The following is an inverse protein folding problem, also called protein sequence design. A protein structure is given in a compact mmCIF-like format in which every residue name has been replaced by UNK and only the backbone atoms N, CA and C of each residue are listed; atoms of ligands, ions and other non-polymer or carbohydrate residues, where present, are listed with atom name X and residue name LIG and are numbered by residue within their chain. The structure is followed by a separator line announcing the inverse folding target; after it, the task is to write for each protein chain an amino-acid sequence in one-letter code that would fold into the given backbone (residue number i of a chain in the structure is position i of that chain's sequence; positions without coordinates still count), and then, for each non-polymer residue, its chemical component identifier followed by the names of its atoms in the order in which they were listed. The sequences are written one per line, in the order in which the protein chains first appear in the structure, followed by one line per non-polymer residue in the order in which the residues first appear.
data_IF_375672668831
#
_entry.id   IF_375672668831
#
_cell.length_a   1.000
_cell.length_b   1.000
_cell.length_c   1.000
_cell.angle_alpha   90.00
_cell.angle_beta   90.00
_cell.angle_gamma   90.00
#
_symmetry.space_group_name_H-M   'P 1'
#
loop_
_entity.id
_entity.type
_entity.pdbx_description
1 polymer ?
#
# COMPACT_ATOMS: atom_id res chain seq x y z
N UNK A 1 -19.44 -17.92 15.34
CA UNK A 1 -19.08 -17.09 14.53
C UNK A 1 -18.02 -17.10 12.60
N UNK A 2 -19.08 -16.53 11.64
CA UNK A 2 -19.46 -17.12 10.16
C UNK A 2 -17.98 -17.30 9.64
N UNK A 3 -17.34 -16.76 9.58
CA UNK A 3 -15.98 -16.47 8.90
C UNK A 3 -14.66 -16.86 9.87
N UNK A 4 -13.17 -17.16 9.84
CA UNK A 4 -12.38 -18.15 9.93
C UNK A 4 -10.96 -17.06 9.61
N UNK A 5 -10.81 -15.88 10.46
CA UNK A 5 -9.43 -15.39 10.05
C UNK A 5 -8.50 -16.42 10.35
N UNK A 6 -7.92 -16.44 9.60
CA UNK A 6 -6.21 -17.52 9.76
C UNK A 6 -5.41 -16.35 10.83
N UNK A 7 -4.50 -17.17 11.70
CA UNK A 7 -3.29 -16.57 12.26
C UNK A 7 -2.28 -15.39 11.38
N UNK A 8 -1.65 -14.80 11.78
CA UNK A 8 -0.69 -14.24 10.58
C UNK A 8 0.03 -15.15 9.91
N UNK A 9 0.92 -15.74 10.95
CA UNK A 9 1.46 -17.00 10.25
C UNK A 9 1.12 -17.74 9.34
N UNK A 10 -0.04 -18.32 9.28
CA UNK A 10 -0.76 -18.62 8.43
C UNK A 10 -1.07 -17.72 7.03
N UNK A 11 -1.69 -16.85 7.12
CA UNK A 11 -1.89 -15.75 6.22
C UNK A 11 -0.51 -15.70 5.40
N UNK A 12 0.66 -15.17 5.95
CA UNK A 12 1.55 -14.93 5.09
C UNK A 12 2.63 -16.60 3.91
N UNK A 13 1.77 -17.63 4.63
CA UNK A 13 2.26 -18.44 4.14
C UNK A 13 0.99 -19.24 3.16
N UNK A 14 -0.36 -18.74 3.11
CA UNK A 14 -1.63 -18.30 2.22
C UNK A 14 -1.01 -17.68 0.82
N UNK A 15 -0.51 -16.34 1.09
CA UNK A 15 -0.32 -15.08 0.26
C UNK A 15 1.14 -15.74 -0.46
N UNK A 16 1.48 -16.77 -0.41
CA UNK A 16 2.54 -17.46 -1.18
C UNK A 16 1.80 -18.14 -2.29
N UNK A 17 0.38 -18.98 -1.92
CA UNK A 17 -0.07 -19.86 -2.61
C UNK A 17 -0.28 -19.33 -4.49
N UNK A 18 -0.58 -20.14 -5.07
CA UNK A 18 -1.16 -20.35 -6.51
C UNK A 18 -3.10 -19.34 -6.14
N UNK A 19 -3.41 -19.89 -5.01
CA UNK A 19 -4.76 -19.87 -4.89
C UNK A 19 -4.58 -18.01 -4.51
N UNK A 20 -3.63 -17.29 -3.73
CA UNK A 20 -3.87 -16.49 -3.19
C UNK A 20 -3.68 -15.60 -5.00
N UNK A 21 -2.95 -15.79 -5.73
CA UNK A 21 -2.45 -15.50 -7.05
C UNK A 21 -4.35 -15.54 -8.05
N UNK A 22 -4.54 -16.34 -8.04
CA UNK A 22 -5.60 -16.24 -8.98
C UNK A 22 -7.02 -15.14 -8.15
N UNK A 23 -6.87 -15.66 -6.78
CA UNK A 23 -7.85 -14.28 -6.19
C UNK A 23 -7.22 -13.14 -6.47
N UNK A 24 -6.82 -12.35 -6.60
CA UNK A 24 -5.91 -11.26 -6.69
C UNK A 24 -6.20 -10.69 -8.06
N UNK A 25 -6.15 -11.98 -9.10
CA UNK A 25 -6.60 -11.57 -10.09
C UNK A 25 -7.99 -11.28 -10.52
N UNK A 26 -8.46 -12.07 -9.73
CA UNK A 26 -10.37 -11.59 -10.00
C UNK A 26 -10.84 -10.46 -9.24
N UNK A 27 -9.84 -9.84 -8.11
CA UNK A 27 -10.23 -8.95 -7.18
C UNK A 27 -9.72 -7.89 -7.79
N UNK A 28 -8.63 -8.11 -8.74
CA UNK A 28 -8.30 -6.20 -10.08
C UNK A 28 -9.41 -6.38 -11.09
N UNK A 29 -9.99 -7.57 -11.65
CA UNK A 29 -10.63 -7.58 -12.82
C UNK A 29 -12.07 -6.92 -12.52
N UNK A 30 -12.30 -6.85 -10.98
CA UNK A 30 -13.83 -6.07 -10.53
C UNK A 30 -13.46 -4.87 -10.02
N UNK A 31 -12.08 -4.52 -9.77
CA UNK A 31 -11.94 -3.27 -9.29
C UNK A 31 -11.80 -3.49 -7.89
N UNK A 32 -11.83 -4.22 -7.10
CA UNK A 32 -12.12 -4.38 -5.82
C UNK A 32 -10.72 -3.94 -4.63
N UNK A 33 -9.69 -4.00 -5.90
CA UNK A 33 -8.47 -3.57 -4.91
C UNK A 33 -8.17 -2.25 -5.20
N UNK A 34 -8.86 -1.18 -5.45
CA UNK A 34 -9.09 0.19 -6.28
C UNK A 34 -8.82 0.68 -4.43
N UNK A 35 -8.35 1.91 -4.83
CA UNK A 35 -8.37 2.91 -3.64
C UNK A 35 -9.45 2.96 -2.73
N UNK A 36 -10.85 3.77 -3.60
CA UNK A 36 -12.12 3.76 -3.48
C UNK A 36 -12.93 2.39 -2.18
N UNK A 37 -12.60 1.13 -2.72
CA UNK A 37 -12.77 -0.01 -2.28
C UNK A 37 -12.15 -0.23 -0.47
N UNK A 38 -10.74 0.34 -0.61
CA UNK A 38 -9.63 -0.52 0.76
C UNK A 38 -9.25 0.87 1.45
N UNK A 39 -9.40 2.30 0.65
CA UNK A 39 -8.49 4.09 1.48
C UNK A 39 -7.44 3.72 0.35
N UNK A 40 -6.48 4.85 0.84
CA UNK A 40 -5.24 4.63 0.24
C UNK A 40 -4.31 3.89 1.89
N UNK A 41 -3.81 2.89 1.89
CA UNK A 41 -3.45 1.98 2.74
C UNK A 41 -2.32 2.57 3.15
N UNK A 42 -1.07 2.36 2.02
CA UNK A 42 0.37 3.04 2.76
C UNK A 42 -0.02 4.69 3.73
N UNK A 43 -0.69 5.49 2.84
CA UNK A 43 -1.24 6.98 3.50
C UNK A 43 -1.63 6.50 5.03
N UNK A 44 -2.32 5.71 4.96
CA UNK A 44 -3.21 5.51 6.66
C UNK A 44 -2.14 4.86 7.62
N UNK A 45 -1.22 3.56 7.14
CA UNK A 45 -0.19 3.48 8.04
C UNK A 45 1.06 4.59 8.40
N UNK A 46 1.36 4.76 7.21
CA UNK A 46 2.15 6.63 7.65
C UNK A 46 1.58 7.47 8.46
N UNK A 47 0.07 7.59 8.77
CA UNK A 47 -0.63 8.09 9.68
C UNK A 47 -0.88 7.56 11.19
N UNK A 48 -0.94 6.34 11.00
CA UNK A 48 -1.32 5.74 11.77
C UNK A 48 -0.35 5.82 13.08
N UNK A 49 1.10 6.09 12.78
CA UNK A 49 2.39 6.28 13.48
C UNK A 49 2.60 4.81 14.30
N UNK A 50 2.00 3.73 14.00
CA UNK A 50 2.07 2.43 14.52
C UNK A 50 3.83 1.87 14.72
N UNK A 51 3.79 1.39 15.69
CA UNK A 51 5.21 0.91 16.03
C UNK A 51 4.97 -0.57 15.82
N UNK A 52 3.95 -1.14 15.77
CA UNK A 52 3.91 -2.69 15.66
C UNK A 52 2.83 -3.17 14.67
N UNK A 53 2.59 -4.11 14.56
CA UNK A 53 1.46 -4.61 13.32
C UNK A 53 0.13 -4.91 14.23
N UNK A 54 0.16 -4.64 15.68
CA UNK A 54 -0.81 -5.07 16.49
C UNK A 54 -1.62 -3.58 16.49
N UNK A 55 -0.84 -2.11 16.75
CA UNK A 55 -1.25 -0.91 16.29
C UNK A 55 -1.79 -0.41 15.48
N UNK A 56 -1.40 -1.60 14.11
CA UNK A 56 -1.95 -0.85 12.78
C UNK A 56 -3.26 -1.43 12.29
N UNK A 57 -2.75 -2.83 12.91
CA UNK A 57 -4.33 -3.33 12.41
C UNK A 57 -5.98 -2.97 13.12
N UNK A 58 -5.43 -2.12 14.52
CA UNK A 58 -6.13 -1.84 15.45
C UNK A 58 -6.79 -0.44 14.96
N UNK A 59 -5.64 0.38 14.50
CA UNK A 59 -5.98 1.83 13.76
C UNK A 59 -6.65 1.60 12.09
N UNK A 60 -6.49 0.78 11.81
CA UNK A 60 -7.29 0.59 10.39
C UNK A 60 -8.59 0.16 10.60
N UNK A 61 -9.14 -0.83 11.67
CA UNK A 61 -10.31 -0.79 11.78
C UNK A 61 -11.23 0.19 12.84
N UNK A 62 -10.28 0.79 13.74
CA UNK A 62 -10.83 1.80 14.66
C UNK A 62 -11.13 2.94 13.20
N UNK A 63 -10.31 3.57 12.05
CA UNK A 63 -10.55 3.97 11.32
C UNK A 63 -11.98 4.33 10.16
N UNK A 64 -12.20 2.84 10.52
CA UNK A 64 -13.22 2.53 9.54
C UNK A 64 -14.30 2.42 10.59
N UNK A 65 -14.47 2.15 11.44
CA UNK A 65 -15.72 2.73 12.04
C UNK A 65 -16.14 4.11 12.13
N UNK A 66 -14.78 5.03 12.58
CA UNK A 66 -14.92 5.94 12.38
C UNK A 66 -15.60 6.70 10.54
N UNK A 67 -15.09 6.26 10.05
CA UNK A 67 -15.36 6.18 8.24
C UNK A 67 -17.40 6.24 8.12
N UNK A 68 -17.81 4.75 9.14
CA UNK A 68 -18.99 4.42 8.83
C UNK A 68 -19.94 5.40 9.59
N UNK A 69 -19.86 5.90 10.75
CA UNK A 69 -19.95 7.11 11.73
C UNK A 69 -20.40 8.55 10.53
N UNK A 70 -19.45 8.85 9.92
CA UNK A 70 -19.44 9.71 8.47
C UNK A 70 -20.34 9.57 7.33
N UNK A 71 -20.26 8.40 7.24
CA UNK A 71 -21.31 7.87 5.97
C UNK A 71 -22.92 8.47 6.62
N UNK A 72 -22.80 7.59 8.12
CA UNK A 72 -24.51 7.62 8.48
C UNK A 72 -24.98 9.00 8.65
N UNK A 73 -24.20 10.03 8.78
CA UNK A 73 -24.69 11.77 8.18
C UNK A 73 -24.69 12.23 6.70
N UNK A 74 -24.75 11.20 6.14
CA UNK A 74 -25.07 11.54 4.47
C UNK A 74 -26.55 11.33 4.13
N UNK A 75 -27.00 11.58 3.60
CA UNK A 75 -28.37 11.28 3.13
C UNK A 75 -28.85 9.89 2.55
N UNK A 76 -29.24 8.98 2.20
CA UNK A 76 -29.91 7.83 1.90
C UNK A 76 -29.04 7.33 0.45
N UNK A 77 -29.27 8.07 -0.52
CA UNK A 77 -28.58 8.05 -2.12
C UNK A 77 -26.62 8.44 -1.44
N UNK A 78 -26.55 9.01 -0.68
CA UNK A 78 -24.96 9.54 -1.02
C UNK A 78 -24.57 8.31 0.00
N UNK A 79 -25.12 7.46 1.06
CA UNK A 79 -24.77 6.32 1.76
C UNK A 79 -24.89 4.80 0.64
N UNK A 80 -25.15 5.06 0.03
CA UNK A 80 -25.67 3.85 -0.96
C UNK A 80 -24.53 4.11 -2.11
N UNK A 81 -23.44 4.93 -2.56
CA UNK A 81 -22.52 5.14 -3.45
C UNK A 81 -21.96 4.84 -2.77
N UNK A 82 -21.40 5.38 -1.03
CA UNK A 82 -20.38 5.86 -0.19
C UNK A 82 -20.14 3.72 0.49
N UNK A 83 -21.16 3.22 0.18
CA UNK A 83 -21.05 1.95 0.82
C UNK A 83 -21.15 1.09 -0.15
N UNK A 84 -20.22 1.20 -2.12
CA UNK A 84 -20.13 0.52 -2.83
C UNK A 84 -18.64 0.03 -3.24
N UNK A 85 -18.45 -0.75 -2.71
CA UNK A 85 -16.58 -1.72 -3.15
C UNK A 85 -16.34 -1.86 -4.25
N UNK A 86 -17.02 -1.95 -5.28
CA UNK A 86 -16.72 -1.82 -6.51
C UNK A 86 -17.20 -1.31 -7.87
N UNK A 87 -16.33 -0.50 -8.64
CA UNK A 87 -17.21 0.49 -9.41
C UNK A 87 -16.61 0.37 -10.78
N UNK A 88 -17.84 0.36 -11.71
CA UNK A 88 -17.42 0.57 -13.18
C UNK A 88 -17.06 2.26 -13.70
N UNK A 89 -16.53 2.27 -15.02
CA UNK A 89 -16.20 3.11 -15.36
C UNK A 89 -17.34 4.65 -14.97
N UNK A 90 -18.74 4.01 -15.70
CA UNK A 90 -19.95 4.97 -15.55
C UNK A 90 -20.07 5.46 -13.69
N UNK A 91 -20.25 4.43 -13.36
CA UNK A 91 -20.36 4.35 -11.59
C UNK A 91 -19.10 5.16 -11.27
N UNK A 92 -17.82 5.38 -11.31
CA UNK A 92 -17.22 6.15 -11.24
C UNK A 92 -17.00 8.10 -11.23
N UNK A 93 -17.79 7.95 -12.82
CA UNK A 93 -18.29 9.12 -12.85
C UNK A 93 -19.35 10.00 -12.22
N UNK A 94 -20.25 8.86 -12.09
CA UNK A 94 -21.58 9.37 -11.56
C UNK A 94 -21.05 9.97 -10.05
N UNK A 95 -20.65 8.98 -9.29
CA UNK A 95 -20.05 9.41 -8.09
C UNK A 95 -19.07 11.00 -7.88
N UNK A 96 -18.05 11.20 -8.97
CA UNK A 96 -17.49 12.54 -8.74
C UNK A 96 -18.79 13.22 -9.28
N UNK A 97 -19.73 13.07 -9.83
CA UNK A 97 -20.83 14.23 -10.10
C UNK A 97 -21.73 14.62 -8.80
N UNK A 98 -21.87 13.22 -8.40
CA UNK A 98 -23.08 13.11 -6.59
C UNK A 98 -21.97 13.34 -5.83
N UNK A 99 -20.75 13.35 -5.59
CA UNK A 99 -20.61 13.19 -4.52
C UNK A 99 -18.78 14.77 -4.44
N UNK A 100 -19.40 15.29 -3.58
CA UNK A 100 -18.00 16.72 -3.49
C UNK A 100 -16.85 15.81 -2.85
N UNK A 101 -15.62 16.70 -3.51
CA UNK A 101 -14.03 16.04 -2.91
C UNK A 101 -14.59 15.54 -1.67
N UNK A 102 -14.44 16.50 -0.53
CA UNK A 102 -14.89 16.60 0.95
C UNK A 102 -15.47 14.65 0.94
N UNK A 103 -16.71 14.71 0.29
CA UNK A 103 -17.28 13.49 0.96
C UNK A 103 -16.68 12.06 0.01
N UNK A 104 -16.05 12.22 -1.05
CA UNK A 104 -15.20 10.98 -1.26
C UNK A 104 -14.18 11.17 -0.74
N UNK A 105 -13.80 11.91 -0.12
CA UNK A 105 -12.21 11.67 1.00
C UNK A 105 -12.54 10.83 2.09
N UNK A 106 -13.83 10.21 2.19
CA UNK A 106 -13.73 9.37 3.84
C UNK A 106 -13.51 7.76 3.04
N UNK A 107 -13.76 7.91 1.61
CA UNK A 107 -13.14 6.35 1.87
C UNK A 107 -12.17 5.99 1.12
N UNK A 108 -11.08 7.38 1.30
CA UNK A 108 -9.91 7.12 0.93
C UNK A 108 -8.79 7.32 1.99
N UNK A 109 -9.08 7.92 3.09
CA UNK A 109 -8.32 8.61 4.00
C UNK A 109 -9.11 7.92 5.67
N UNK A 110 -9.79 6.96 5.33
CA UNK A 110 -10.50 5.50 6.52
C UNK A 110 -9.86 4.59 5.76
N UNK A 111 -9.84 3.39 6.43
CA UNK A 111 -9.82 2.09 6.40
C UNK A 111 -11.28 1.16 6.74
N UNK A 112 -11.54 -0.06 7.40
CA UNK A 112 -12.80 -0.67 6.72
C UNK A 112 -13.24 -1.38 8.03
N UNK A 113 -14.01 -1.28 8.55
CA UNK A 113 -14.84 -2.24 9.65
C UNK A 113 -14.68 -3.85 9.37
N UNK A 114 -14.29 -4.84 10.40
CA UNK A 114 -14.39 -6.03 10.07
C UNK A 114 -15.41 -6.54 8.84
N UNK A 115 -16.72 -6.12 9.43
CA UNK A 115 -17.52 -6.50 8.35
C UNK A 115 -17.41 -6.18 7.28
N UNK A 116 -16.76 -5.15 6.96
CA UNK A 116 -16.76 -4.24 5.33
C UNK A 116 -15.68 -5.50 4.78
N UNK A 117 -14.65 -6.31 5.82
CA UNK A 117 -13.79 -7.73 5.00
C UNK A 117 -14.55 -8.83 4.89
N UNK A 118 -15.51 -9.11 5.78
CA UNK A 118 -16.18 -10.37 5.50
C UNK A 118 -17.01 -10.03 4.10
N UNK A 119 -17.83 -8.57 4.39
CA UNK A 119 -18.96 -8.09 3.12
C UNK A 119 -18.13 -8.07 2.06
N UNK A 120 -16.76 -7.78 1.61
CA UNK A 120 -16.07 -7.54 0.31
C UNK A 120 -15.37 -9.19 0.23
N UNK A 121 -15.10 -9.72 1.19
CA UNK A 121 -14.42 -11.61 0.74
C UNK A 121 -15.91 -12.62 0.67
N UNK A 122 -17.46 -11.96 0.60
CA UNK A 122 -17.98 -12.49 0.06
C UNK A 122 -18.90 -12.25 -1.69
N UNK A 123 -18.40 -11.09 -1.48
CA UNK A 123 -18.64 -10.07 -2.69
C UNK A 123 -17.50 -11.31 -4.01
N UNK A 124 -16.08 -11.20 -3.42
CA UNK A 124 -15.33 -11.91 -4.41
C UNK A 124 -15.87 -13.54 -4.07
N UNK A 125 -16.21 -13.85 -3.28
CA UNK A 125 -16.49 -15.21 -3.75
C UNK A 125 -17.34 -15.20 -4.67
N UNK A 126 -18.66 -14.81 -4.13
CA UNK A 126 -19.93 -14.78 -5.26
C UNK A 126 -19.45 -14.71 -6.56
N UNK A 127 -18.75 -13.73 -6.96
CA UNK A 127 -18.22 -13.52 -8.40
C UNK A 127 -17.06 -14.71 -8.94
N UNK A 128 -16.72 -15.45 -8.45
CA UNK A 128 -15.94 -16.49 -8.13
C UNK A 128 -16.61 -17.69 -8.81
N UNK A 129 -18.08 -18.17 -7.91
CA UNK A 129 -18.52 -18.66 -8.34
C UNK A 129 -19.68 -18.77 -9.36
N UNK A 130 -19.64 -16.94 -9.91
CA UNK A 130 -20.20 -16.67 -11.24
C UNK A 130 -19.26 -17.13 -12.25
N UNK A 131 -18.16 -17.22 -11.98
CA UNK A 131 -16.94 -17.79 -13.02
C UNK A 131 -16.28 -18.95 -13.05
N UNK A 132 -17.49 -19.75 -12.39
CA UNK A 132 -17.32 -21.43 -12.30
C UNK A 132 -16.47 -21.66 -11.80
N UNK A 133 -15.96 -21.03 -10.79
CA UNK A 133 -14.78 -21.27 -9.33
C UNK A 133 -15.48 -21.77 -8.53
N UNK A 134 -15.83 -23.29 -8.42
CA UNK A 134 -16.25 -24.17 -7.09
C UNK A 134 -15.51 -25.21 -6.04
N UNK A 135 -14.34 -24.72 -6.13
CA UNK A 135 -13.97 -25.52 -5.12
C UNK A 135 -12.51 -24.68 -3.96
N UNK A 136 -13.46 -23.21 -3.57
CA UNK A 136 -12.48 -22.32 -3.00
C UNK A 136 -13.81 -21.90 -2.09
N UNK A 137 -13.11 -22.19 -0.35
CA UNK A 137 -14.10 -21.50 0.48
C UNK A 137 -14.09 -19.93 0.78
N UNK A 138 -15.38 -19.21 1.08
CA UNK A 138 -15.54 -18.34 1.62
C UNK A 138 -14.27 -17.32 2.19
N UNK A 139 -13.92 -18.37 3.23
CA UNK A 139 -13.07 -18.05 4.06
C UNK A 139 -11.41 -17.43 3.31
N UNK A 140 -11.21 -18.04 2.18
CA UNK A 140 -9.47 -17.73 1.48
C UNK A 140 -10.12 -16.40 0.92
N UNK A 141 -11.65 -16.05 0.36
CA UNK A 141 -11.40 -15.00 -0.02
C UNK A 141 -11.75 -13.85 1.20
N UNK A 142 -12.38 -13.91 2.50
CA UNK A 142 -11.71 -12.86 3.72
C UNK A 142 -10.47 -13.04 3.84
N UNK A 143 -9.95 -14.04 4.22
CA UNK A 143 -8.40 -13.58 4.13
C UNK A 143 -7.43 -12.92 3.25
N UNK A 144 -7.77 -13.63 1.79
CA UNK A 144 -7.35 -12.43 1.08
C UNK A 144 -7.84 -10.95 1.28
N UNK A 145 -9.09 -10.57 1.13
CA UNK A 145 -9.19 -9.37 2.09
C UNK A 145 -8.29 -8.65 2.97
N UNK A 146 -8.16 -8.98 3.96
CA UNK A 146 -7.58 -8.74 5.12
C UNK A 146 -5.65 -8.97 5.16
N UNK A 147 -5.56 -9.75 4.15
CA UNK A 147 -3.82 -9.73 3.55
C UNK A 147 -3.90 -8.59 2.84
N UNK A 148 -4.25 -8.28 1.83
CA UNK A 148 -4.38 -7.30 1.01
C UNK A 148 -4.65 -5.72 1.53
N UNK A 149 -5.45 -5.61 3.10
CA UNK A 149 -5.38 -4.37 3.81
C UNK A 149 -4.62 -3.83 5.04
N UNK A 150 -4.29 -5.56 5.49
CA UNK A 150 -4.06 -4.89 6.88
C UNK A 150 -2.45 -5.10 7.03
N UNK A 151 -2.18 -6.62 6.19
CA UNK A 151 -0.58 -7.63 6.74
C UNK A 151 0.69 -6.81 4.92
N UNK A 152 -0.30 -6.49 4.18
CA UNK A 152 0.25 -5.69 2.88
C UNK A 152 1.19 -4.85 3.00
N UNK A 153 0.12 -3.49 3.14
CA UNK A 153 0.78 -2.36 3.92
C UNK A 153 1.52 -2.34 5.15
N UNK A 154 1.19 -3.28 5.71
CA UNK A 154 2.52 -2.98 7.05
C UNK A 154 3.27 -3.57 6.62
N UNK A 155 3.38 -4.74 5.55
CA UNK A 155 4.80 -5.24 5.48
C UNK A 155 5.32 -4.41 4.43
N UNK A 156 4.73 -3.26 3.85
CA UNK A 156 5.27 -1.92 2.85
C UNK A 156 6.15 -1.29 3.86
N UNK A 157 5.24 -0.66 4.79
CA UNK A 157 5.63 0.32 5.90
C UNK A 157 6.65 0.19 7.14
N UNK A 158 6.59 -1.15 7.66
CA UNK A 158 8.30 -1.55 8.22
C UNK A 158 9.10 -1.79 8.09
N UNK A 159 9.06 -2.56 6.47
CA UNK A 159 10.16 -2.44 5.26
C UNK A 159 10.66 -0.65 5.67
N UNK A 160 10.34 -0.11 5.28
CA UNK A 160 10.25 1.52 5.05
C UNK A 160 11.46 1.60 6.37
N UNK A 161 10.48 1.67 7.33
CA UNK A 161 10.91 2.26 8.87
C UNK A 161 12.48 1.16 9.16
N UNK A 162 12.37 0.14 8.95
CA UNK A 162 13.65 -0.87 9.56
C UNK A 162 14.71 -0.62 8.12
N UNK A 163 13.96 -0.41 7.16
CA UNK A 163 15.66 0.55 6.33
C UNK A 163 16.46 1.26 6.35
N UNK A 164 15.04 2.42 7.25
CA UNK A 164 15.88 3.82 7.55
C UNK A 164 16.65 3.62 9.06
N UNK A 165 16.02 2.85 9.49
CA UNK A 165 16.89 2.58 10.87
C UNK A 165 18.40 1.98 10.83
N UNK A 166 18.41 0.85 9.71
CA UNK A 166 20.00 0.22 9.31
C UNK A 166 20.53 1.20 8.59
N UNK A 167 19.89 2.15 8.10
CA UNK A 167 20.82 3.29 7.18
C UNK A 167 21.40 4.44 8.47
N UNK A 168 20.71 4.50 9.17
CA UNK A 168 21.47 5.74 10.13
C UNK A 168 21.86 5.10 11.17
N UNK A 169 21.86 3.76 11.57
CA UNK A 169 23.00 3.29 12.15
C UNK A 169 24.26 2.93 11.34
N UNK A 170 23.89 2.97 10.15
CA UNK A 170 25.59 2.90 9.40
C UNK A 170 25.60 4.47 9.26
N UNK A 171 25.20 5.46 9.29
CA UNK A 171 25.50 6.80 8.41
C UNK A 171 25.19 7.75 9.88
N UNK A 172 25.74 7.48 11.16
CA UNK A 172 24.64 8.45 11.93
C UNK A 172 25.34 9.88 11.93
N UNK A 173 26.05 10.05 11.29
CA UNK A 173 26.39 11.77 11.02
C UNK A 173 25.37 12.66 9.58
N UNK A 174 24.43 11.22 8.81
CA UNK A 174 23.06 11.83 8.07
C UNK A 174 21.79 11.79 8.75
N UNK A 175 21.05 13.04 8.38
CA UNK A 175 19.89 12.80 8.64
C UNK A 175 18.97 12.48 7.42
N UNK A 176 18.31 11.44 7.83
CA UNK A 176 16.84 10.54 7.26
C UNK A 176 15.70 11.68 7.22
N UNK A 177 15.53 12.31 6.59
CA UNK A 177 14.21 13.13 6.76
C UNK A 177 13.13 12.82 6.10
N UNK A 178 12.15 12.21 6.28
CA UNK A 178 10.65 11.52 5.61
C UNK A 178 10.07 12.68 4.46
N UNK A 179 9.99 12.11 3.58
CA UNK A 179 9.33 13.05 2.06
C UNK A 179 8.08 13.37 3.02
N UNK A 180 7.59 14.46 2.19
CA UNK A 180 5.83 15.15 2.93
C UNK A 180 5.15 14.47 1.43
N UNK A 181 3.80 14.67 2.24
CA UNK A 181 3.00 13.63 1.24
C UNK A 181 2.43 14.06 -0.19
N UNK A 182 3.16 15.37 -0.74
CA UNK A 182 3.56 15.68 -1.69
C UNK A 182 4.34 15.32 -2.44
N UNK A 183 5.50 15.36 -1.94
CA UNK A 183 7.03 15.08 -2.70
C UNK A 183 6.40 13.18 -3.20
N UNK A 184 5.83 12.08 -2.12
CA UNK A 184 5.59 10.88 -2.56
C UNK A 184 4.87 10.43 -3.64
N UNK A 185 3.89 11.60 -3.72
CA UNK A 185 2.93 11.57 -4.63
C UNK A 185 3.60 11.70 -6.08
N UNK A 186 4.32 13.15 -6.29
CA UNK A 186 4.81 13.94 -7.29
C UNK A 186 6.05 12.95 -7.60
N UNK A 187 7.04 12.51 -6.96
CA UNK A 187 8.17 12.29 -7.10
C UNK A 187 8.75 11.09 -6.58
N UNK A 188 7.46 9.84 -5.94
CA UNK A 188 7.66 9.01 -5.51
C UNK A 188 8.93 8.58 -4.74
N UNK A 189 9.17 9.70 -3.91
CA UNK A 189 10.40 9.52 -2.64
C UNK A 189 9.84 9.26 -1.30
N UNK A 190 10.59 8.25 -0.52
CA UNK A 190 10.21 7.77 1.03
C UNK A 190 11.14 8.69 2.08
N UNK A 191 12.32 9.25 1.62
CA UNK A 191 13.14 9.86 2.21
C UNK A 191 13.94 11.03 1.68
N UNK A 192 14.51 11.82 1.82
CA UNK A 192 15.60 12.57 1.68
C UNK A 192 17.13 12.23 2.47
N UNK A 193 17.65 12.74 2.47
CA UNK A 193 19.29 12.76 2.87
C UNK A 193 19.94 13.80 3.24
N UNK A 194 20.12 14.38 4.61
CA UNK A 194 20.77 15.71 4.69
C UNK A 194 21.96 15.20 5.65
N UNK A 195 23.20 16.19 5.09
CA UNK A 195 24.29 16.31 6.30
C UNK A 195 24.56 17.62 6.38
N UNK A 196 23.93 18.22 7.50
CA UNK A 196 23.24 19.33 8.23
C UNK A 196 22.53 19.61 7.64
N UNK A 197 22.45 21.01 7.24
CA UNK A 197 21.38 21.08 6.28
C UNK A 197 21.64 21.25 4.78
N UNK A 198 22.39 20.63 3.92
CA UNK A 198 22.34 20.55 2.81
C UNK A 198 22.09 19.00 2.31
N UNK A 199 21.56 18.96 1.28
CA UNK A 199 20.16 18.09 0.63
C UNK A 199 21.17 17.85 0.00
N UNK A 200 21.92 16.62 0.19
CA UNK A 200 22.49 15.33 -0.67
C UNK A 200 21.59 14.03 -1.73
N UNK A 201 20.51 13.77 -1.67
CA UNK A 201 19.95 13.20 -2.17
C UNK A 201 19.02 13.21 -1.53
N UNK A 202 17.97 11.95 -2.36
CA UNK A 202 16.66 11.68 -1.88
C UNK A 202 16.75 9.35 -1.95
N UNK A 203 16.02 9.27 -1.24
CA UNK A 203 15.81 7.67 -1.27
C UNK A 203 14.26 7.10 -1.53
N UNK A 204 14.10 6.05 -2.24
CA UNK A 204 13.10 5.57 -2.84
C UNK A 204 13.32 4.11 -2.09
N UNK A 205 12.52 3.87 -1.12
CA UNK A 205 12.65 2.11 -0.93
C UNK A 205 11.43 1.15 -1.30
N UNK A 206 12.33 0.42 -1.49
CA UNK A 206 11.61 -1.30 -2.65
C UNK A 206 11.97 -2.37 -2.00
N UNK A 207 10.73 -3.23 -2.44
CA UNK A 207 11.21 -4.73 -1.47
C UNK A 207 11.83 -5.93 -2.93
N UNK A 208 13.04 -6.45 -1.85
CA UNK A 208 13.29 -7.39 -2.49
C UNK A 208 13.12 -7.80 -3.81
N UNK A 209 11.56 -8.46 -3.80
CA UNK A 209 10.90 -8.64 -4.93
C UNK A 209 11.02 -8.14 -6.32
N UNK A 210 10.96 -6.86 -5.68
CA UNK A 210 10.97 -5.94 -7.26
C UNK A 210 12.51 -5.79 -7.85
N UNK A 211 13.67 -6.10 -6.87
CA UNK A 211 14.70 -6.43 -7.58
C UNK A 211 15.00 -7.53 -8.29
N UNK A 212 14.26 -8.70 -7.58
CA UNK A 212 14.51 -9.82 -8.48
C UNK A 212 13.40 -9.92 -9.51
N UNK A 213 12.63 -9.92 -9.83
CA UNK A 213 11.80 -9.51 -11.13
C UNK A 213 12.09 -8.49 -11.83
N UNK A 214 13.09 -7.34 -11.38
CA UNK A 214 13.69 -6.46 -13.01
C UNK A 214 15.07 -7.61 -13.23
N UNK A 215 15.48 -8.55 -12.44
CA UNK A 215 17.24 -9.71 -13.25
C UNK A 215 16.58 -10.99 -13.48
N UNK A 216 15.35 -11.32 -13.17
CA UNK A 216 14.78 -12.10 -13.92
C UNK A 216 14.32 -12.04 -15.19
N UNK A 217 14.91 -10.90 -16.29
CA UNK A 217 14.30 -10.96 -17.40
C UNK A 217 12.78 -10.69 -18.02
N UNK A 218 11.93 -10.60 -16.98
CA UNK A 218 10.22 -10.12 -17.18
C UNK A 218 10.14 -8.92 -18.13
N UNK A 219 10.07 -9.52 -19.09
CA UNK A 219 10.31 -8.67 -20.14
C UNK A 219 9.83 -7.28 -20.32
N UNK A 220 8.70 -6.30 -19.44
CA UNK A 220 8.59 -5.29 -18.65
C UNK A 220 8.62 -5.36 -17.46
N UNK A 221 9.51 -4.42 -16.55
CA UNK A 221 9.35 -3.57 -15.27
C UNK A 221 7.32 -3.54 -15.45
N UNK A 222 6.79 -3.67 -14.21
CA UNK A 222 5.40 -3.08 -14.22
C UNK A 222 5.34 -1.92 -14.10
N UNK A 223 4.27 -1.29 -14.76
CA UNK A 223 3.61 -0.31 -15.04
C UNK A 223 4.43 0.74 -13.80
N UNK A 224 3.95 0.36 -13.12
CA UNK A 224 4.12 1.16 -11.55
C UNK A 224 5.74 1.28 -11.28
N UNK A 225 6.36 0.18 -11.61
CA UNK A 225 7.89 0.53 -11.20
C UNK A 225 8.59 1.89 -12.58
N UNK A 226 8.26 1.37 -13.80
CA UNK A 226 8.68 2.38 -14.33
C UNK A 226 8.33 4.39 -14.20
N UNK A 227 6.76 4.06 -14.01
CA UNK A 227 6.22 5.22 -13.01
C UNK A 227 7.13 6.12 -11.70
N UNK A 228 7.05 5.46 -11.17
CA UNK A 228 7.90 5.57 -9.94
C UNK A 228 9.60 6.15 -10.52
N UNK A 229 10.29 5.33 -11.49
CA UNK A 229 11.61 5.95 -11.79
C UNK A 229 11.60 7.04 -12.51
N UNK A 230 10.37 7.49 -13.45
CA UNK A 230 10.34 8.74 -14.43
C UNK A 230 9.99 9.85 -12.95
N UNK A 231 9.02 9.64 -11.85
CA UNK A 231 8.82 10.61 -10.93
C UNK A 231 9.98 10.89 -10.35
N UNK A 232 10.83 10.10 -9.96
CA UNK A 232 12.34 10.22 -9.15
C UNK A 232 13.27 10.80 -9.99
N UNK A 233 12.98 10.47 -11.04
CA UNK A 233 14.15 11.21 -12.41
C UNK A 233 13.53 12.81 -12.26
N UNK A 234 12.30 13.16 -12.56
CA UNK A 234 11.93 14.35 -12.91
C UNK A 234 12.27 15.06 -10.56
N UNK A 235 12.74 14.41 -9.81
CA UNK A 235 13.28 15.56 -8.83
C UNK A 235 14.20 15.27 -8.60
N UNK A 236 15.07 14.22 -9.83
CA UNK A 236 16.86 14.62 -9.49
C UNK A 236 17.04 16.01 -10.25
N UNK A 237 16.30 15.67 -11.48
CA UNK A 237 16.53 17.25 -12.33
C UNK A 237 15.92 18.68 -11.53
N UNK A 238 14.80 18.54 -11.18
CA UNK A 238 14.61 19.63 -10.31
C UNK A 238 14.92 19.98 -9.19
N UNK A 239 15.60 19.33 -8.43
CA UNK A 239 16.46 19.46 -7.52
C UNK A 239 18.00 19.36 -7.16
N UNK A 240 18.62 18.82 -8.20
CA UNK A 240 20.37 18.59 -8.83
C UNK A 240 20.90 17.83 -7.53
N UNK A 241 19.85 16.75 -7.69
CA UNK A 241 20.30 15.56 -6.51
C UNK A 241 19.95 14.32 -6.65
N UNK A 242 20.69 13.23 -6.07
CA UNK A 242 20.42 12.05 -7.09
C UNK A 242 19.21 11.37 -5.90
N UNK A 243 17.98 10.60 -6.70
CA UNK A 243 17.53 9.71 -6.17
C UNK A 243 17.35 8.08 -6.10
N UNK A 244 17.84 7.57 -4.99
CA UNK A 244 18.44 6.43 -4.74
C UNK A 244 17.45 5.07 -4.38
N UNK A 245 17.51 4.01 -5.33
CA UNK A 245 16.87 2.66 -5.01
C UNK A 245 17.52 2.27 -3.63
N UNK A 246 16.72 2.29 -2.52
CA UNK A 246 16.74 1.19 -1.61
C UNK A 246 16.24 0.23 -1.26
N UNK A 247 16.90 -1.40 -2.17
CA UNK A 247 15.75 -2.53 -1.76
C UNK A 247 16.00 -3.46 -0.50
N UNK A 248 14.74 -3.60 -0.08
CA UNK A 248 15.20 -4.30 1.43
C UNK A 248 14.12 -5.60 1.67
N UNK A 249 14.51 -6.48 2.44
CA UNK A 249 13.36 -7.68 3.53
C UNK A 249 12.81 -6.93 4.11
N UNK A 250 11.71 -6.63 4.68
CA UNK A 250 10.67 -6.35 5.91
C UNK A 250 11.01 -6.18 6.81
N UNK A 251 12.10 -6.72 7.22
CA UNK A 251 13.24 -6.49 8.80
C UNK A 251 14.07 -5.51 8.14
N UNK A 252 14.29 -4.88 7.30
CA UNK A 252 15.25 -3.34 7.28
C UNK A 252 16.50 -4.30 6.10
N UNK A 253 16.50 -5.63 6.32
CA UNK A 253 17.84 -5.68 5.42
C UNK A 253 18.54 -5.22 4.17
N UNK A 254 19.18 -4.27 3.98
CA UNK A 254 19.41 -4.33 2.30
C UNK A 254 20.25 -5.07 1.60
N UNK A 255 19.28 -5.02 0.38
CA UNK A 255 19.95 -6.44 -0.35
C UNK A 255 21.03 -5.56 -1.35
N UNK A 256 20.07 -4.73 -1.97
CA UNK A 256 21.33 -3.91 -3.20
C UNK A 256 22.82 -2.89 -2.41
N UNK A 257 23.47 -3.88 -1.88
CA UNK A 257 24.85 -3.05 -1.56
C UNK A 257 25.72 -1.98 -2.01
N UNK A 258 25.06 -1.81 -3.30
CA UNK A 258 26.00 -0.43 -3.97
C UNK A 258 25.03 0.38 -3.64
N UNK A 259 24.12 0.43 -3.02
CA UNK A 259 23.68 1.95 -2.42
C UNK A 259 24.40 2.51 -1.62
N UNK A 260 24.80 1.41 -0.51
CA UNK A 260 25.55 1.90 0.67
C UNK A 260 26.70 2.76 -0.08
N UNK A 261 27.46 2.30 -1.31
CA UNK A 261 28.66 2.55 -1.94
C UNK A 261 28.26 3.72 -2.35
N UNK A 262 27.00 4.39 -3.37
CA UNK A 262 25.92 5.57 -3.35
C UNK A 262 25.91 6.51 -2.40
N UNK A 263 25.99 6.30 -1.29
CA UNK A 263 25.43 7.10 -0.33
C UNK A 263 26.43 7.55 0.07
N UNK A 264 27.82 7.03 0.38
CA UNK A 264 29.19 7.36 0.47
C UNK A 264 29.67 8.30 -0.56
N UNK A 265 29.36 7.95 -1.93
CA UNK A 265 29.78 9.25 -2.52
C UNK A 265 29.15 10.48 -2.23
N UNK A 266 27.86 10.60 -2.03
CA UNK A 266 27.51 11.96 -1.54
C UNK A 266 27.65 12.86 -0.61
N UNK A 267 28.53 12.25 0.13
CA UNK A 267 29.73 12.82 1.22
C UNK A 267 30.46 13.05 0.89
N UNK A 268 31.08 12.28 -0.42
CA UNK A 268 32.71 13.37 -0.79
C UNK A 268 32.37 14.55 -1.69
#
# INVERSE_FOLDING_TARGET
MKYIIKTRAERLKFKKTELFSQINKLSLSIGLNSIWSLGHLMKLCKKSKAKNFYEWESFYFASGKKRNGLIKRMTPEKQAFMKKYTLNEKESEMIKESLSHKERIVNFEHGRKLEDIFEMGELLYDEAIKRGKRYVSVNDYVNFIYISVIDVPWMGFSREINAISKLHEKFSWLRFQRAQEREDIEFAIDYKIFRADKLLGAIQIKSEKELMNGRKGKKFPSKNVKRAKEKSKVYSEKKNVPVLFVYAEEHGKIVNKNVIRQIYKLCA
#
